data_IF_147996531512
#
_entry.id   IF_147996531512
#
_cell.length_a   1.000
_cell.length_b   1.000
_cell.length_c   1.000
_cell.angle_alpha   90.00
_cell.angle_beta   90.00
_cell.angle_gamma   90.00
#
_symmetry.space_group_name_H-M   'P 1'
#
loop_
_entity.id
_entity.type
_entity.pdbx_description
1 polymer ?
#
# COMPACT_ATOMS: atom_id res chain seq x y z
N UNK A 1 1.08 -11.72 -3.21
CA UNK A 1 0.72 -10.76 -1.96
C UNK A 1 1.66 -10.62 -1.13
N UNK A 2 1.88 -9.38 -0.59
CA UNK A 2 3.18 -9.75 0.07
C UNK A 2 2.19 -9.45 2.16
N UNK A 3 3.00 -9.87 2.55
CA UNK A 3 2.02 -10.45 4.45
C UNK A 3 1.92 -8.62 4.86
N UNK A 4 1.45 -8.62 6.18
CA UNK A 4 1.67 -7.35 7.06
C UNK A 4 3.17 -7.39 7.52
N UNK A 5 3.36 -8.48 8.66
CA UNK A 5 4.94 -8.12 8.56
C UNK A 5 6.36 -8.25 7.65
N UNK A 6 6.06 -8.51 6.83
CA UNK A 6 7.07 -8.32 5.43
C UNK A 6 7.02 -6.54 5.19
N UNK A 7 5.70 -5.94 4.99
CA UNK A 7 5.35 -4.50 4.91
C UNK A 7 6.08 -3.42 6.51
N UNK A 8 5.67 -3.92 7.16
CA UNK A 8 5.91 -3.51 7.99
C UNK A 8 7.38 -3.38 8.54
N UNK A 9 8.16 -4.14 8.55
CA UNK A 9 9.44 -4.55 8.54
C UNK A 9 10.48 -3.36 7.72
N UNK A 10 9.68 -3.42 6.51
CA UNK A 10 10.22 -2.66 5.38
C UNK A 10 10.48 -0.97 5.71
N UNK A 11 11.23 -0.13 5.19
CA UNK A 11 11.31 0.91 5.44
C UNK A 11 10.62 1.63 4.90
N UNK A 12 9.81 2.80 5.06
CA UNK A 12 8.71 3.76 4.72
C UNK A 12 9.68 4.37 3.84
N UNK A 13 9.37 4.65 2.22
CA UNK A 13 10.32 5.40 1.85
C UNK A 13 9.65 6.97 1.72
N UNK A 14 8.02 7.15 1.62
CA UNK A 14 7.20 8.28 1.88
C UNK A 14 6.01 8.03 2.14
N UNK A 15 5.63 8.95 3.00
CA UNK A 15 4.12 9.20 3.76
C UNK A 15 3.50 9.89 2.74
N UNK A 16 2.06 9.30 2.07
CA UNK A 16 1.04 9.94 1.78
C UNK A 16 0.10 10.05 3.31
N UNK A 17 -1.14 10.81 2.72
CA UNK A 17 -1.83 11.35 3.68
C UNK A 17 -2.50 10.45 5.10
N UNK A 18 -2.73 8.95 4.31
CA UNK A 18 -3.13 7.93 5.06
C UNK A 18 -2.28 6.78 5.23
N UNK A 19 -1.07 6.63 3.96
CA UNK A 19 -0.65 5.65 3.77
C UNK A 19 0.72 5.40 3.61
N UNK A 20 1.36 4.36 4.11
CA UNK A 20 2.72 4.11 3.63
C UNK A 20 3.53 3.85 2.53
N UNK A 21 4.24 4.09 1.91
CA UNK A 21 4.93 3.52 0.60
C UNK A 21 5.81 2.94 0.84
N UNK A 22 5.80 1.61 0.86
CA UNK A 22 7.16 0.44 1.65
C UNK A 22 7.89 0.02 0.44
N UNK A 23 7.72 0.15 -1.00
CA UNK A 23 8.19 -0.25 -2.29
C UNK A 23 7.56 0.36 -3.34
N UNK A 24 9.04 0.89 -3.61
CA UNK A 24 8.89 1.98 -5.03
C UNK A 24 9.52 1.12 -6.40
N UNK A 25 9.27 0.56 -7.24
CA UNK A 25 9.63 -0.29 -8.04
C UNK A 25 9.21 0.72 -9.47
N UNK A 26 10.22 0.70 -10.29
CA UNK A 26 9.51 1.35 -12.21
C UNK A 26 8.30 1.52 -12.48
N UNK A 27 7.80 0.48 -12.58
CA UNK A 27 6.51 0.12 -12.74
C UNK A 27 5.74 -0.30 -11.79
N UNK A 28 5.83 -0.34 -10.55
CA UNK A 28 5.15 -0.93 -8.67
C UNK A 28 5.43 -0.03 -7.75
N UNK A 29 4.05 0.17 -7.20
CA UNK A 29 4.05 0.96 -5.35
C UNK A 29 3.13 -0.09 -4.89
N UNK A 30 3.92 -0.10 -3.85
CA UNK A 30 3.00 -1.10 -2.34
C UNK A 30 2.44 0.34 -1.67
N UNK A 31 1.54 0.46 -1.19
CA UNK A 31 1.45 1.44 0.33
C UNK A 31 0.63 0.22 1.29
N UNK A 32 1.06 1.05 2.36
CA UNK A 32 0.53 0.28 3.68
C UNK A 32 -0.32 1.52 4.29
N UNK A 33 -0.95 0.87 4.35
CA UNK A 33 -2.30 2.14 5.27
C UNK A 33 -1.76 2.36 6.41
N UNK A 34 -2.27 2.84 6.90
CA UNK A 34 -1.85 3.38 8.69
C UNK A 34 -3.57 3.48 9.01
N UNK A 35 -4.64 3.53 8.47
CA UNK A 35 -5.94 3.49 9.16
C UNK A 35 -6.61 2.15 9.00
N UNK A 36 -7.17 2.07 9.83
CA UNK A 36 -7.99 0.39 9.98
C UNK A 36 -9.79 0.71 9.74
N UNK A 37 -10.61 0.02 9.91
CA UNK A 37 -11.75 0.27 9.76
C UNK A 37 -12.37 1.09 10.51
N UNK A 38 -12.06 1.17 11.64
CA UNK A 38 -12.27 2.35 12.52
C UNK A 38 -12.49 3.44 12.60
N UNK A 39 -11.68 3.96 10.96
CA UNK A 39 -11.13 5.26 10.43
C UNK A 39 -12.28 5.07 8.87
N UNK A 40 -12.72 3.96 8.72
CA UNK A 40 -13.23 3.92 7.46
C UNK A 40 -13.02 3.22 6.29
N UNK A 41 -12.07 2.86 6.42
CA UNK A 41 -11.84 1.78 5.55
C UNK A 41 -11.61 0.28 5.56
N UNK A 42 -11.92 -0.38 4.18
CA UNK A 42 -12.87 -1.62 4.29
C UNK A 42 -11.98 -2.68 5.01
N UNK A 43 -10.79 -2.57 5.45
CA UNK A 43 -9.87 -3.77 6.01
C UNK A 43 -8.87 -3.10 6.78
N UNK A 44 -8.64 -3.86 7.89
CA UNK A 44 -7.28 -3.32 8.79
C UNK A 44 -6.27 -3.69 7.94
N UNK A 45 -5.04 -2.92 7.81
CA UNK A 45 -3.74 -3.61 7.20
C UNK A 45 -3.92 -3.06 5.80
N UNK A 46 -4.55 -2.28 5.44
CA UNK A 46 -4.49 -2.20 3.75
C UNK A 46 -3.49 -2.66 2.92
N UNK A 47 -3.69 -3.13 1.80
CA UNK A 47 -2.50 -2.93 1.02
C UNK A 47 -3.16 -2.47 -0.08
N UNK A 48 -2.58 -1.06 -0.91
CA UNK A 48 -2.61 -0.74 -2.33
C UNK A 48 -1.53 -1.08 -2.83
N UNK A 49 -1.64 -1.81 -4.37
CA UNK A 49 -0.63 -2.15 -5.30
C UNK A 49 -1.07 -1.18 -6.26
N UNK A 50 -0.50 -0.18 -6.30
CA UNK A 50 -0.63 0.21 -8.00
C UNK A 50 0.43 -0.35 -8.99
N UNK A 51 0.33 -0.23 -10.19
CA UNK A 51 1.51 -0.23 -11.26
C UNK A 51 1.19 1.61 -12.27
N UNK A 52 2.41 1.72 -13.31
CA UNK A 52 2.77 2.76 -13.77
C UNK A 52 2.11 2.47 -15.45
N UNK A 53 1.11 2.64 -15.84
CA UNK A 53 0.36 2.49 -16.66
C UNK A 53 0.26 3.63 -17.71
N UNK A 54 -0.02 3.69 -19.32
CA UNK A 54 -0.31 5.28 -19.78
C UNK A 54 0.03 6.53 -19.05
N UNK A 55 1.20 6.53 -18.77
CA UNK A 55 1.89 7.88 -17.89
C UNK A 55 1.37 8.20 -16.82
N UNK A 56 0.57 7.17 -16.26
CA UNK A 56 0.04 7.58 -14.58
C UNK A 56 0.01 6.51 -13.84
N UNK A 57 0.11 6.45 -12.29
CA UNK A 57 0.18 5.17 -11.88
C UNK A 57 -1.41 4.63 -11.51
N UNK A 58 -1.73 3.51 -11.55
CA UNK A 58 -3.26 2.69 -11.19
C UNK A 58 -3.11 1.98 -10.41
N UNK A 59 -4.12 1.98 -9.46
CA UNK A 59 -4.22 1.05 -8.73
C UNK A 59 -4.72 -0.35 -9.33
N UNK A 60 -3.99 -1.58 -8.80
CA UNK A 60 -4.22 -2.20 -9.72
C UNK A 60 -4.95 -3.52 -8.76
N UNK A 61 -4.77 -3.54 -7.25
CA UNK A 61 -5.14 -4.67 -6.29
C UNK A 61 -4.67 -3.84 -5.17
N UNK A 62 -6.53 -4.06 -4.32
CA UNK A 62 -6.60 -3.88 -2.99
C UNK A 62 -6.81 -5.51 -2.19
N UNK A 63 -5.80 -5.28 -1.35
CA UNK A 63 -6.01 -6.18 -0.15
C UNK A 63 -6.14 -5.99 1.51
N UNK A 64 -6.26 -6.81 2.46
CA UNK A 64 -6.03 -7.02 3.82
C UNK A 64 -4.93 -8.38 3.66
N UNK A 65 -3.82 -7.37 4.73
CA UNK A 65 -2.78 -8.00 4.68
C UNK A 65 -2.95 -8.89 6.28
N UNK A 66 -2.60 -9.98 6.14
CA UNK A 66 -2.36 -10.52 7.56
C UNK A 66 -1.45 -10.98 7.89
#
# INVERSE_FOLDING_TARGET
>A
MYTLDELEKLKTICTAQADDLKIQEATQRVWLSRCGVEDGEPFNNKVTIERYQNGHWVVVEEYEAH
#
